data_IF_526111604139
#
_entry.id   IF_526111604139
#
_cell.length_a   1.000
_cell.length_b   1.000
_cell.length_c   1.000
_cell.angle_alpha   90.00
_cell.angle_beta   90.00
_cell.angle_gamma   90.00
#
_symmetry.space_group_name_H-M   'P 1'
#
loop_
_entity.id
_entity.type
_entity.pdbx_description
1 polymer ?
2 non-polymer ?
3 water ?
#
# COMPACT_ATOMS: atom_id res chain seq x y z
N UNK A 4 -16.74 4.78 2.93
CA UNK A 4 -15.51 3.98 2.82
C UNK A 4 -14.22 4.82 2.73
N UNK A 5 -14.34 6.16 2.74
CA UNK A 5 -13.15 6.99 2.73
C UNK A 5 -12.71 7.49 4.11
N UNK A 6 -13.29 6.88 5.13
CA UNK A 6 -12.99 7.01 6.50
C UNK A 6 -11.67 6.24 6.76
N UNK A 7 -11.01 6.63 7.84
CA UNK A 7 -9.69 6.05 8.14
C UNK A 7 -9.77 4.56 8.33
N UNK A 8 -10.77 4.08 9.06
CA UNK A 8 -10.84 2.65 9.41
C UNK A 8 -10.94 1.77 8.19
N UNK A 9 -11.67 2.19 7.16
CA UNK A 9 -11.82 1.39 5.95
C UNK A 9 -10.49 1.32 5.20
N UNK A 10 -9.81 2.46 5.08
CA UNK A 10 -8.54 2.53 4.42
C UNK A 10 -7.46 1.75 5.18
N UNK A 11 -7.46 1.83 6.52
CA UNK A 11 -6.52 1.09 7.33
C UNK A 11 -6.70 -0.40 7.05
N UNK A 12 -7.97 -0.88 7.01
CA UNK A 12 -8.20 -2.29 6.73
C UNK A 12 -7.69 -2.66 5.35
N UNK A 13 -7.86 -1.82 4.35
CA UNK A 13 -7.29 -2.15 3.03
C UNK A 13 -5.78 -2.25 3.08
N UNK A 14 -5.11 -1.31 3.76
CA UNK A 14 -3.66 -1.32 3.84
C UNK A 14 -3.17 -2.50 4.60
N UNK A 15 -3.84 -2.87 5.70
CA UNK A 15 -3.43 -4.03 6.47
C UNK A 15 -3.68 -5.32 5.73
N UNK A 16 -4.84 -5.43 5.07
CA UNK A 16 -5.15 -6.62 4.26
C UNK A 16 -4.06 -6.81 3.18
N UNK A 17 -3.62 -5.74 2.55
CA UNK A 17 -2.61 -5.92 1.48
C UNK A 17 -1.30 -6.37 2.07
N UNK A 18 -0.87 -5.83 3.23
CA UNK A 18 0.39 -6.33 3.81
C UNK A 18 0.23 -7.76 4.25
N UNK A 19 -0.92 -8.20 4.76
CA UNK A 19 -1.10 -9.59 5.15
C UNK A 19 -1.08 -10.48 3.93
N UNK A 20 -1.55 -10.02 2.76
CA UNK A 20 -1.47 -10.79 1.53
C UNK A 20 0.03 -10.92 1.15
N UNK A 21 0.79 -9.83 1.16
CA UNK A 21 2.23 -9.90 0.77
C UNK A 21 2.96 -10.84 1.72
N UNK A 22 2.71 -10.75 3.01
CA UNK A 22 3.41 -11.56 4.01
C UNK A 22 2.85 -12.96 4.09
N UNK A 23 1.86 -13.34 3.28
CA UNK A 23 1.29 -14.69 3.31
C UNK A 23 0.67 -15.05 4.65
N UNK A 24 0.08 -14.09 5.29
CA UNK A 24 -0.64 -14.27 6.56
C UNK A 24 -2.05 -13.66 6.48
N UNK A 25 -2.87 -14.01 5.46
CA UNK A 25 -4.24 -13.44 5.43
C UNK A 25 -4.97 -13.81 6.73
N UNK A 26 -5.78 -12.86 7.28
CA UNK A 26 -6.50 -13.11 8.54
C UNK A 26 -7.37 -14.33 8.36
N UNK A 27 -7.20 -15.37 9.19
CA UNK A 27 -8.00 -16.60 9.03
C UNK A 27 -9.51 -16.32 8.97
N UNK A 28 -10.24 -17.16 8.23
CA UNK A 28 -11.68 -17.00 8.00
C UNK A 28 -11.99 -16.93 6.52
N UNK A 30 -12.73 -13.65 5.66
CA UNK A 30 -11.88 -13.34 4.52
C UNK A 30 -11.96 -11.89 4.10
N UNK A 31 -11.08 -11.41 3.16
CA UNK A 31 -11.13 -9.99 2.80
C UNK A 31 -12.34 -9.64 1.99
N UNK A 32 -12.72 -8.36 1.99
CA UNK A 32 -13.84 -7.86 1.26
C UNK A 32 -13.61 -7.95 -0.25
N UNK A 33 -14.65 -7.72 -1.03
CA UNK A 33 -14.51 -7.68 -2.48
C UNK A 33 -13.53 -6.55 -2.85
N UNK A 34 -13.52 -5.41 -2.12
CA UNK A 34 -12.57 -4.34 -2.46
C UNK A 34 -11.17 -4.80 -2.29
N UNK A 35 -10.83 -5.42 -1.14
CA UNK A 35 -9.48 -5.87 -0.90
C UNK A 35 -9.10 -6.91 -1.87
N UNK A 36 -10.02 -7.83 -2.22
CA UNK A 36 -9.66 -8.87 -3.20
C UNK A 36 -9.28 -8.28 -4.54
N UNK A 37 -10.02 -7.28 -5.00
CA UNK A 37 -9.69 -6.64 -6.26
C UNK A 37 -8.36 -5.91 -6.17
N UNK A 38 -8.22 -5.17 -5.05
CA UNK A 38 -6.99 -4.39 -4.87
C UNK A 38 -5.74 -5.29 -4.79
N UNK A 39 -5.81 -6.44 -4.12
CA UNK A 39 -4.57 -7.22 -3.97
C UNK A 39 -4.04 -7.71 -5.31
N UNK A 40 -4.95 -8.08 -6.28
CA UNK A 40 -4.39 -8.49 -7.58
C UNK A 40 -3.73 -7.38 -8.35
N UNK A 41 -4.40 -6.20 -8.35
CA UNK A 41 -3.91 -5.09 -9.14
C UNK A 41 -2.63 -4.53 -8.51
N UNK A 42 -2.62 -4.35 -7.18
CA UNK A 42 -1.42 -3.80 -6.51
C UNK A 42 -0.26 -4.79 -6.59
N UNK A 43 -0.52 -6.10 -6.53
CA UNK A 43 0.58 -7.07 -6.62
C UNK A 43 1.21 -7.07 -7.99
N UNK A 44 0.40 -6.88 -9.05
CA UNK A 44 0.95 -6.82 -10.40
C UNK A 44 1.87 -5.61 -10.53
N UNK A 45 1.43 -4.46 -10.00
CA UNK A 45 2.28 -3.28 -10.01
C UNK A 45 3.56 -3.51 -9.19
N UNK A 46 3.39 -4.11 -7.99
CA UNK A 46 4.52 -4.33 -7.11
C UNK A 46 5.61 -5.18 -7.78
N UNK A 47 5.18 -6.28 -8.44
CA UNK A 47 6.16 -7.16 -9.04
C UNK A 47 6.93 -6.48 -10.14
N UNK A 48 6.24 -5.64 -10.92
CA UNK A 48 6.96 -4.95 -11.99
C UNK A 48 7.91 -3.91 -11.44
N UNK A 49 7.50 -3.19 -10.37
CA UNK A 49 8.38 -2.22 -9.74
C UNK A 49 9.63 -2.94 -9.19
N UNK A 50 9.45 -4.09 -8.49
CA UNK A 50 10.59 -4.80 -7.92
C UNK A 50 11.54 -5.26 -9.00
N UNK A 51 11.02 -5.66 -10.15
CA UNK A 51 11.90 -6.12 -11.25
C UNK A 51 12.66 -4.93 -11.80
N UNK A 52 11.98 -3.83 -12.09
CA UNK A 52 12.64 -2.68 -12.69
C UNK A 52 13.65 -1.99 -11.77
N UNK A 53 13.31 -1.95 -10.47
CA UNK A 53 14.13 -1.25 -9.50
C UNK A 53 15.03 -2.16 -8.69
N UNK A 54 15.29 -3.39 -9.14
CA UNK A 54 16.10 -4.33 -8.37
C UNK A 54 17.42 -3.76 -7.87
N UNK A 55 18.10 -3.00 -8.75
CA UNK A 55 19.40 -2.45 -8.38
C UNK A 55 19.29 -1.43 -7.26
N UNK A 56 18.35 -0.47 -7.37
CA UNK A 56 18.31 0.58 -6.39
C UNK A 56 17.58 0.22 -5.12
N UNK A 57 16.71 -0.82 -5.11
CA UNK A 57 16.05 -1.22 -3.89
C UNK A 57 17.09 -1.68 -2.85
N UNK A 58 18.29 -2.09 -3.27
CA UNK A 58 19.40 -2.43 -2.37
C UNK A 58 20.14 -1.18 -1.88
N UNK A 59 19.72 0.06 -2.23
CA UNK A 59 20.45 1.26 -1.81
C UNK A 59 20.04 1.78 -0.45
N UNK A 60 19.09 1.12 0.18
CA UNK A 60 18.65 1.44 1.50
C UNK A 60 18.73 0.19 2.36
N UNK A 61 18.83 0.40 3.65
CA UNK A 61 18.74 -0.69 4.61
C UNK A 61 17.61 -0.28 5.53
N UNK A 62 16.45 -0.99 5.41
CA UNK A 62 15.25 -0.58 6.15
C UNK A 62 15.24 -1.18 7.52
N UNK A 63 16.07 -0.58 8.39
CA UNK A 63 16.35 -1.15 9.71
C UNK A 63 15.30 -0.89 10.73
N UNK A 64 14.36 0.03 10.47
CA UNK A 64 13.38 0.39 11.46
C UNK A 64 12.14 0.92 10.79
N UNK A 65 11.07 1.00 11.57
CA UNK A 65 9.82 1.61 11.10
C UNK A 65 10.04 3.07 10.75
N UNK A 66 10.80 3.81 11.55
CA UNK A 66 11.03 5.24 11.22
C UNK A 66 11.75 5.36 9.89
N UNK A 67 12.69 4.44 9.57
CA UNK A 67 13.35 4.49 8.26
C UNK A 67 12.30 4.25 7.16
N UNK A 68 11.42 3.25 7.36
CA UNK A 68 10.40 2.98 6.36
C UNK A 68 9.45 4.16 6.19
N UNK A 69 9.10 4.85 7.29
CA UNK A 69 8.21 6.02 7.16
C UNK A 69 8.92 7.13 6.40
N UNK A 70 10.21 7.38 6.68
CA UNK A 70 10.95 8.40 5.95
C UNK A 70 10.97 8.11 4.44
N UNK A 71 11.27 6.86 4.09
CA UNK A 71 11.30 6.46 2.70
C UNK A 71 9.95 6.60 2.03
N UNK A 72 8.90 6.16 2.75
CA UNK A 72 7.55 6.31 2.25
C UNK A 72 7.23 7.80 1.98
N UNK A 73 7.56 8.68 2.93
CA UNK A 73 7.29 10.12 2.73
C UNK A 73 8.03 10.65 1.49
N UNK A 74 9.30 10.28 1.33
CA UNK A 74 10.06 10.76 0.17
C UNK A 74 9.48 10.25 -1.14
N UNK A 75 9.13 8.99 -1.21
CA UNK A 75 8.58 8.39 -2.44
C UNK A 75 7.24 8.99 -2.75
N UNK A 76 6.35 9.15 -1.75
CA UNK A 76 5.04 9.78 -2.04
C UNK A 76 5.11 11.22 -2.37
N UNK A 77 6.03 11.97 -1.78
CA UNK A 77 6.16 13.40 -2.14
C UNK A 77 6.52 13.48 -3.65
N UNK A 78 7.42 12.60 -4.08
CA UNK A 78 7.80 12.61 -5.47
C UNK A 78 6.69 12.09 -6.39
N UNK A 79 5.96 11.04 -6.00
CA UNK A 79 4.94 10.44 -6.83
C UNK A 79 3.83 11.41 -7.13
N UNK A 80 3.49 12.29 -6.20
CA UNK A 80 2.38 13.23 -6.35
C UNK A 80 2.85 14.67 -6.59
N UNK A 81 4.10 14.87 -6.99
CA UNK A 81 4.62 16.23 -7.12
C UNK A 81 3.90 17.06 -8.15
N UNK A 82 3.39 16.46 -9.23
CA UNK A 82 2.67 17.23 -10.27
C UNK A 82 1.23 17.56 -9.86
N UNK A 83 0.77 17.14 -8.68
CA UNK A 83 -0.56 17.43 -8.18
C UNK A 83 -1.68 16.64 -8.84
N UNK A 84 -1.33 15.59 -9.58
CA UNK A 84 -2.32 14.81 -10.29
C UNK A 84 -2.62 13.56 -9.42
N UNK A 85 -3.87 13.39 -9.05
CA UNK A 85 -4.29 12.17 -8.36
C UNK A 85 -5.05 11.37 -9.39
N UNK A 86 -4.79 10.05 -9.47
CA UNK A 86 -5.53 9.14 -10.29
C UNK A 86 -5.48 7.77 -9.60
N UNK A 87 -6.31 6.86 -10.11
CA UNK A 87 -6.38 5.55 -9.47
C UNK A 87 -5.07 4.79 -9.61
N UNK A 88 -4.31 5.01 -10.69
CA UNK A 88 -3.02 4.31 -10.84
C UNK A 88 -2.09 4.67 -9.71
N UNK A 89 -2.04 5.96 -9.38
CA UNK A 89 -1.19 6.42 -8.30
C UNK A 89 -1.64 5.89 -6.95
N UNK A 90 -2.97 5.74 -6.75
CA UNK A 90 -3.44 5.16 -5.49
C UNK A 90 -3.01 3.69 -5.38
N UNK A 91 -3.14 2.92 -6.46
CA UNK A 91 -2.66 1.52 -6.41
C UNK A 91 -1.18 1.48 -6.10
N UNK A 92 -0.39 2.40 -6.67
CA UNK A 92 1.04 2.41 -6.42
C UNK A 92 1.38 2.62 -4.96
N UNK A 93 0.53 3.29 -4.17
CA UNK A 93 0.79 3.45 -2.75
C UNK A 93 0.79 2.06 -2.10
N UNK A 94 -0.19 1.24 -2.43
CA UNK A 94 -0.25 -0.11 -1.84
C UNK A 94 0.91 -0.97 -2.33
N UNK A 95 1.23 -0.90 -3.64
CA UNK A 95 2.38 -1.65 -4.14
C UNK A 95 3.65 -1.28 -3.38
N UNK A 96 3.84 0.03 -3.13
CA UNK A 96 5.01 0.47 -2.41
C UNK A 96 5.04 0.02 -0.98
N UNK A 97 3.90 0.03 -0.24
CA UNK A 97 3.96 -0.50 1.11
C UNK A 97 4.32 -1.98 1.11
N UNK A 98 3.96 -2.70 0.06
CA UNK A 98 4.37 -4.10 -0.09
C UNK A 98 5.87 -4.25 -0.21
N UNK A 99 6.52 -3.36 -0.94
CA UNK A 99 7.98 -3.38 -1.05
C UNK A 99 8.60 -3.05 0.30
N UNK A 100 8.05 -2.04 0.98
CA UNK A 100 8.58 -1.69 2.31
C UNK A 100 8.50 -2.84 3.29
N UNK A 101 7.35 -3.54 3.32
CA UNK A 101 7.21 -4.62 4.29
C UNK A 101 8.17 -5.77 4.00
N UNK A 102 8.47 -6.01 2.71
CA UNK A 102 9.42 -7.06 2.37
C UNK A 102 10.84 -6.64 2.81
N UNK A 103 11.20 -5.39 2.69
CA UNK A 103 12.53 -4.95 3.12
C UNK A 103 12.57 -4.99 4.66
N UNK A 104 11.51 -4.58 5.36
CA UNK A 104 11.50 -4.66 6.81
C UNK A 104 11.59 -6.09 7.27
N UNK A 105 10.91 -7.03 6.61
CA UNK A 105 10.98 -8.43 7.05
C UNK A 105 12.43 -8.91 7.01
N UNK A 106 13.21 -8.49 6.02
CA UNK A 106 14.60 -8.87 5.94
C UNK A 106 15.53 -8.11 6.86
N UNK A 107 15.31 -6.82 7.05
CA UNK A 107 16.30 -5.90 7.61
C UNK A 107 15.95 -5.28 8.94
N UNK A 108 14.69 -5.33 9.38
CA UNK A 108 14.33 -4.67 10.62
C UNK A 108 15.10 -5.21 11.80
N UNK A 109 15.68 -4.32 12.61
CA UNK A 109 16.35 -4.75 13.85
C UNK A 109 15.29 -5.03 14.88
N UNK A 110 15.46 -6.10 15.68
CA UNK A 110 14.46 -6.56 16.67
C UNK A 110 13.09 -6.66 15.99
N UNK A 111 13.00 -7.52 14.95
CA UNK A 111 11.78 -7.58 14.17
C UNK A 111 10.54 -7.83 15.00
N UNK A 112 9.53 -7.04 14.75
CA UNK A 112 8.33 -7.01 15.52
C UNK A 112 7.17 -7.51 14.68
N UNK A 113 6.50 -8.59 15.14
CA UNK A 113 5.36 -9.16 14.40
C UNK A 113 4.24 -8.15 14.15
N UNK A 114 4.15 -7.09 14.96
CA UNK A 114 3.09 -6.11 14.74
C UNK A 114 3.51 -4.97 13.82
N UNK A 115 4.74 -4.98 13.28
CA UNK A 115 5.22 -3.85 12.47
C UNK A 115 4.30 -3.53 11.30
N UNK A 116 3.76 -4.55 10.63
CA UNK A 116 2.86 -4.31 9.50
C UNK A 116 1.65 -3.46 9.90
N UNK A 117 1.24 -3.49 11.18
CA UNK A 117 0.14 -2.65 11.66
C UNK A 117 0.53 -1.20 11.79
N UNK A 118 1.82 -0.91 12.07
CA UNK A 118 2.30 0.48 12.13
C UNK A 118 2.45 1.02 10.72
N UNK A 119 2.94 0.19 9.79
CA UNK A 119 3.05 0.63 8.37
C UNK A 119 1.65 0.91 7.82
N UNK A 120 0.68 0.04 8.13
CA UNK A 120 -0.72 0.20 7.68
C UNK A 120 -1.24 1.52 8.15
N UNK A 121 -0.93 1.93 9.37
CA UNK A 121 -1.42 3.18 9.92
C UNK A 121 -0.89 4.35 9.11
N UNK A 122 0.43 4.42 8.90
CA UNK A 122 0.92 5.65 8.24
C UNK A 122 0.57 5.68 6.74
N UNK A 123 0.34 4.51 6.14
CA UNK A 123 -0.16 4.46 4.76
C UNK A 123 -1.59 5.00 4.72
N UNK A 124 -2.43 4.53 5.65
CA UNK A 124 -3.80 5.03 5.70
C UNK A 124 -3.88 6.50 6.00
N UNK A 125 -2.98 6.99 6.87
CA UNK A 125 -2.95 8.43 7.18
C UNK A 125 -2.65 9.23 5.88
N UNK A 126 -1.66 8.76 5.12
CA UNK A 126 -1.32 9.46 3.89
C UNK A 126 -2.46 9.44 2.89
N UNK A 127 -3.07 8.27 2.68
CA UNK A 127 -4.15 8.14 1.72
C UNK A 127 -5.32 9.02 2.11
N UNK A 128 -5.75 8.94 3.39
CA UNK A 128 -6.90 9.71 3.82
C UNK A 128 -6.64 11.18 3.73
N UNK A 129 -5.51 11.67 4.23
CA UNK A 129 -5.29 13.10 4.31
C UNK A 129 -4.94 13.74 2.97
N UNK A 130 -4.30 13.02 2.09
CA UNK A 130 -3.83 13.58 0.83
C UNK A 130 -4.67 13.24 -0.38
N UNK A 131 -5.42 12.14 -0.34
CA UNK A 131 -6.26 11.70 -1.45
C UNK A 131 -7.69 11.33 -1.09
N UNK A 132 -8.09 11.41 0.17
CA UNK A 132 -9.40 10.93 0.59
C UNK A 132 -10.60 11.58 -0.08
N UNK A 133 -10.58 12.89 -0.17
CA UNK A 133 -11.70 13.60 -0.77
C UNK A 133 -11.72 13.40 -2.28
N UNK A 134 -10.56 13.26 -2.96
CA UNK A 134 -10.54 12.89 -4.38
C UNK A 134 -11.17 11.51 -4.54
N UNK A 135 -10.80 10.56 -3.66
CA UNK A 135 -11.36 9.22 -3.72
C UNK A 135 -12.91 9.27 -3.57
N UNK A 136 -13.44 9.93 -2.56
CA UNK A 136 -14.89 10.03 -2.33
C UNK A 136 -15.61 10.62 -3.55
N UNK A 137 -15.08 11.70 -4.05
CA UNK A 137 -15.69 12.35 -5.21
C UNK A 137 -15.59 11.56 -6.47
N UNK A 138 -14.68 10.58 -6.54
CA UNK A 138 -14.59 9.70 -7.67
C UNK A 138 -15.20 8.33 -7.41
N UNK A 139 -16.06 8.23 -6.40
CA UNK A 139 -16.85 7.03 -6.21
C UNK A 139 -16.47 6.21 -5.00
N UNK A 140 -15.46 6.62 -4.25
CA UNK A 140 -14.97 5.84 -3.11
C UNK A 140 -14.38 4.53 -3.62
N UNK A 141 -14.22 3.63 -2.69
CA UNK A 141 -13.63 2.33 -3.04
C UNK A 141 -14.63 1.47 -3.74
N UNK A 142 -15.87 1.41 -3.30
CA UNK A 142 -16.86 0.52 -3.88
C UNK A 142 -17.41 1.02 -5.24
N UNK A 143 -17.61 2.33 -5.38
CA UNK A 143 -18.16 2.86 -6.65
C UNK A 143 -17.14 3.57 -7.52
N UNK A 144 -15.89 3.54 -7.14
CA UNK A 144 -14.79 4.14 -7.88
C UNK A 144 -13.76 3.11 -8.16
N UNK A 145 -12.93 2.79 -7.20
CA UNK A 145 -11.83 1.84 -7.37
C UNK A 145 -12.33 0.49 -7.89
N UNK A 146 -13.32 -0.11 -7.24
CA UNK A 146 -13.75 -1.45 -7.65
C UNK A 146 -14.38 -1.41 -9.01
N UNK A 147 -15.13 -0.38 -9.33
CA UNK A 147 -15.75 -0.28 -10.66
C UNK A 147 -14.67 -0.14 -11.72
N UNK A 148 -13.56 0.50 -11.46
CA UNK A 148 -12.45 0.70 -12.38
C UNK A 148 -11.67 -0.60 -12.62
N UNK A 149 -11.39 -1.32 -11.55
CA UNK A 149 -10.44 -2.41 -11.57
C UNK A 149 -11.02 -3.80 -11.50
N UNK A 150 -12.28 -3.97 -11.17
CA UNK A 150 -12.86 -5.33 -11.06
C UNK A 150 -12.81 -5.99 -12.42
N UNK A 151 -12.87 -7.33 -12.43
CA UNK A 151 -12.71 -8.05 -13.66
C UNK A 151 -13.75 -7.69 -14.59
N UNK A 152 -13.32 -7.79 -15.85
CA UNK A 152 -14.22 -7.53 -16.95
C UNK A 152 -15.26 -8.66 -16.99
X LIG B 1 15.81 3.42 -8.12
X LIG B 1 14.80 4.24 -7.35
X LIG B 1 15.22 4.59 -5.93
X LIG B 1 16.39 4.78 -5.65
X LIG B 1 12.07 5.40 -5.86
X LIG B 1 10.73 5.17 -6.11
X LIG B 1 10.17 3.93 -5.79
X LIG B 1 10.98 2.96 -5.24
X LIG B 1 12.32 3.17 -4.98
X LIG B 1 7.98 4.53 -6.66
X LIG B 1 6.58 3.93 -6.51
X LIG B 1 6.47 3.01 -7.73
X LIG B 1 5.39 4.43 -10.50
X LIG B 1 3.52 6.68 -12.76
X LIG B 1 0.38 5.48 -13.10
X LIG B 1 14.58 5.04 -3.59
X LIG B 1 13.91 6.38 -3.32
X LIG B 1 14.29 7.03 -2.01
X LIG B 1 14.21 3.95 -2.60
X LIG B 1 14.24 4.67 -4.97
X LIG B 1 12.86 4.41 -5.29
X LIG B 1 10.44 1.76 -4.95
X LIG B 1 8.88 3.58 -6.02
X LIG B 1 7.10 3.85 -8.85
X LIG B 1 8.26 4.57 -8.17
X LIG B 1 6.13 4.77 -9.42
X LIG B 1 5.50 3.34 -11.08
X LIG B 1 4.54 5.38 -10.90
X LIG B 1 3.92 5.31 -12.23
X LIG B 1 2.23 7.10 -12.12
X LIG B 1 1.29 5.60 -12.00
X LIG B 1 0.77 5.46 -10.67
X LIG B 1 2.65 4.48 -12.23
X LIG B 1 15.30 6.65 -1.40
X LIG B 1 13.50 8.00 -1.58
X LIG B 1 13.05 4.05 -1.83
X LIG B 1 12.62 2.99 -1.05
X LIG B 1 13.36 1.82 -1.02
X LIG B 1 14.52 1.71 -1.76
X LIG B 1 14.93 2.77 -2.54
X LIG B 1 12.77 0.46 -0.11
#
# INVERSE_FOLDING_TARGET
GMTDCEFGYIYRLAQDYLQCVLQIPQPGSGPSKTSRVLQNVAFSVQKEVEKNLKSCLDNVNVVSVDTARTLFNQVMEKEFEDGIINWGRIVTIFAFEGILIKKLLRQQIAPDVDTYKEISYFVAEFIMNNTGEWIRQNGGWENGFVKKFEPK
A1ILW C1 C2 C3 O4 C7 C8 C9 C10 C11 C14 C15 C16 C20 C24 O28 C30 C31 C32 C35 N5 C6 F12 O13 C17 C18 N19 O21 N22 C23 C25 S26 O27 C29 O33 N34 C36 C37 C38 C39 C40 CL41
#
